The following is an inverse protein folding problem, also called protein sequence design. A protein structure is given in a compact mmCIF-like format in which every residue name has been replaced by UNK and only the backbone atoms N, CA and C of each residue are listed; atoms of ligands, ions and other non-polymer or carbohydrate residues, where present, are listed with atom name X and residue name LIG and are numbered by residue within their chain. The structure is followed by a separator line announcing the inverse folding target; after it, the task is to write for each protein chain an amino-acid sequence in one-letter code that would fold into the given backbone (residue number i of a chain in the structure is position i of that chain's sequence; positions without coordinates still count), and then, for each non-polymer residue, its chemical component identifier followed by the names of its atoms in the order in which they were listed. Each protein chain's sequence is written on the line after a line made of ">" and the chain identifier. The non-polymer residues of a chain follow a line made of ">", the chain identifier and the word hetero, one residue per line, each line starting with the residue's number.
data_IF_772160388269
#
_entry.id   IF_772160388269
#
_cell.length_a   1.000
_cell.length_b   1.000
_cell.length_c   1.000
_cell.angle_alpha   90.00
_cell.angle_beta   90.00
_cell.angle_gamma   90.00
#
_symmetry.space_group_name_H-M   'P 1'
#
loop_
_entity.id
_entity.type
_entity.pdbx_description
1 polymer ?
#
# COMPACT_ATOMS: atom_id res chain seq x y z
N UNK A 1 -20.16 -7.96 8.51
CA UNK A 1 -21.15 -6.53 8.53
C UNK A 1 -22.63 -7.14 7.17
N UNK A 2 -23.43 -7.69 7.75
CA UNK A 2 -24.42 -7.70 7.09
C UNK A 2 -24.91 -7.16 5.79
N UNK A 3 -24.37 -5.61 6.23
CA UNK A 3 -25.08 -4.57 5.44
C UNK A 3 -24.34 -4.26 3.99
N UNK A 4 -23.03 -5.19 4.72
CA UNK A 4 -21.84 -5.05 3.14
C UNK A 4 -21.88 -6.25 2.30
N UNK A 5 -23.15 -6.95 2.66
CA UNK A 5 -22.79 -8.32 2.10
C UNK A 5 -23.18 -8.14 0.50
N UNK A 6 -24.00 -7.46 -0.12
CA UNK A 6 -24.35 -6.92 -0.93
C UNK A 6 -23.37 -6.23 -2.34
N UNK A 7 -22.23 -5.62 -1.40
CA UNK A 7 -20.98 -4.95 -2.33
C UNK A 7 -19.84 -6.24 -2.67
N UNK A 8 -19.94 -7.61 -2.28
CA UNK A 8 -19.06 -8.69 -2.55
C UNK A 8 -18.73 -8.56 -4.33
N UNK A 9 -17.88 -8.23 -5.00
CA UNK A 9 -17.57 -8.22 -6.23
C UNK A 9 -16.99 -9.49 -6.48
N UNK A 10 -17.58 -10.78 -7.50
CA UNK A 10 -16.74 -11.71 -8.05
C UNK A 10 -16.03 -11.48 -9.70
N UNK A 11 -14.93 -12.28 -9.51
CA UNK A 11 -14.26 -12.55 -10.44
C UNK A 11 -13.34 -10.77 -11.27
N UNK A 12 -13.89 -10.05 -9.92
CA UNK A 12 -12.95 -8.75 -10.18
C UNK A 12 -11.87 -8.73 -10.99
N UNK A 13 -11.50 -7.68 -11.97
CA UNK A 13 -10.03 -8.53 -12.54
C UNK A 13 -9.12 -7.45 -11.97
N UNK A 14 -7.92 -7.29 -11.25
CA UNK A 14 -6.46 -6.60 -10.18
C UNK A 14 -5.25 -6.96 -11.39
N UNK A 15 -4.95 -6.26 -12.32
CA UNK A 15 -3.44 -6.67 -12.83
C UNK A 15 -3.32 -8.09 -13.31
N UNK A 16 -4.49 -8.28 -14.21
CA UNK A 16 -4.66 -9.55 -15.12
C UNK A 16 -5.13 -10.79 -13.99
N UNK A 17 -5.61 -10.76 -12.75
CA UNK A 17 -5.83 -11.13 -11.80
C UNK A 17 -7.14 -11.31 -11.57
N UNK A 18 -8.15 -12.25 -11.62
CA UNK A 18 -9.68 -12.53 -11.12
C UNK A 18 -9.54 -12.40 -9.32
N UNK A 19 -10.36 -11.88 -8.49
CA UNK A 19 -10.25 -11.81 -7.41
C UNK A 19 -11.86 -11.43 -7.11
N UNK A 20 -12.44 -12.23 -6.09
CA UNK A 20 -13.22 -12.05 -5.45
C UNK A 20 -13.51 -11.59 -4.14
N UNK A 21 -14.09 -10.63 -3.64
CA UNK A 21 -14.38 -9.99 -2.20
C UNK A 21 -14.50 -8.76 -2.09
N UNK A 22 -14.32 -8.03 -1.55
CA UNK A 22 -14.81 -6.49 -0.98
C UNK A 22 -13.41 -5.73 -1.26
N UNK A 23 -13.47 -4.50 -1.93
CA UNK A 23 -12.83 -4.05 -2.06
C UNK A 23 -13.21 -2.44 -1.43
N UNK A 24 -12.08 -1.58 -1.14
CA UNK A 24 -11.50 -0.46 -0.35
C UNK A 24 -12.49 0.47 -1.20
N UNK A 25 -11.95 0.40 -2.58
CA UNK A 25 -13.16 1.87 -3.80
C UNK A 25 -14.72 1.74 -3.60
N UNK A 26 -14.96 0.55 -3.05
CA UNK A 26 -16.58 0.74 -3.00
C UNK A 26 -17.19 0.89 -1.67
N UNK A 27 -16.46 1.83 -0.73
CA UNK A 27 -16.80 2.09 0.15
C UNK A 27 -16.44 3.45 0.52
N UNK A 28 -16.93 4.14 1.63
CA UNK A 28 -16.91 5.30 2.24
C UNK A 28 -15.46 5.17 2.99
N UNK A 29 -15.04 6.21 3.64
CA UNK A 29 -14.28 5.90 4.65
C UNK A 29 -14.89 6.05 6.01
N UNK A 30 -16.22 6.51 5.93
CA UNK A 30 -16.93 6.31 7.48
C UNK A 30 -17.30 4.80 7.55
N UNK A 31 -17.56 4.32 6.45
CA UNK A 31 -17.87 2.80 6.15
C UNK A 31 -16.89 1.85 6.48
N UNK A 32 -15.55 2.73 6.53
CA UNK A 32 -14.01 1.58 6.22
C UNK A 32 -14.00 1.65 8.11
N UNK A 33 -14.24 2.70 8.60
CA UNK A 33 -14.01 3.08 10.16
C UNK A 33 -14.67 2.35 10.95
N UNK A 34 -15.68 1.64 10.29
CA UNK A 34 -16.83 0.63 11.48
C UNK A 34 -15.94 -0.74 11.21
N UNK A 35 -15.02 -1.31 10.09
CA UNK A 35 -14.76 -2.36 10.47
C UNK A 35 -13.50 -2.39 11.38
N UNK A 36 -13.63 -3.71 12.84
CA UNK A 36 -12.58 -4.34 13.37
C UNK A 36 -11.64 -4.80 12.16
N UNK A 37 -10.20 -4.77 12.66
CA UNK A 37 -8.92 -5.56 12.20
C UNK A 37 -8.95 -6.51 13.14
N UNK A 38 -8.66 -8.30 11.79
CA UNK A 38 -8.46 -9.34 12.82
C UNK A 38 -7.56 -10.14 12.20
N UNK A 39 -6.63 -10.65 13.06
CA UNK A 39 -5.37 -11.20 12.07
C UNK A 39 -6.27 -12.56 11.72
N UNK A 40 -6.21 -12.65 10.88
CA UNK A 40 -6.40 -14.13 9.22
C UNK A 40 -5.49 -15.19 10.01
N UNK A 41 -4.21 -15.05 10.32
CA UNK A 41 -3.10 -16.29 10.61
C UNK A 41 -3.26 -16.73 12.15
N UNK A 42 -3.97 -17.70 12.05
CA UNK A 42 -3.97 -18.45 13.54
C UNK A 42 -3.18 -18.61 14.84
N UNK A 43 -1.75 -18.47 14.30
CA UNK A 43 -0.55 -17.81 14.81
C UNK A 43 -0.59 -16.86 15.64
N UNK A 44 -0.64 -15.70 15.15
CA UNK A 44 -1.31 -14.42 15.30
C UNK A 44 -1.94 -13.96 16.88
N UNK A 45 -1.79 -13.28 17.87
CA UNK A 45 -2.14 -13.25 19.01
C UNK A 45 -3.51 -12.28 18.09
N UNK A 46 -4.76 -13.41 18.76
CA UNK A 46 -6.30 -13.15 18.57
C UNK A 46 -7.07 -12.84 19.54
N UNK A 47 -6.47 -12.22 20.58
CA UNK A 47 -6.96 -11.13 21.92
C UNK A 47 -7.29 -9.72 20.93
N UNK A 48 -6.36 -9.35 20.44
CA UNK A 48 -6.58 -8.04 19.93
C UNK A 48 -7.93 -8.00 18.57
N UNK A 49 -8.69 -9.16 17.95
CA UNK A 49 -9.31 -9.18 17.26
C UNK A 49 -10.44 -8.10 17.30
N UNK A 50 -10.43 -7.40 16.27
CA UNK A 50 -12.17 -5.93 16.03
C UNK A 50 -11.42 -5.32 17.22
N UNK A 51 -10.35 -4.87 18.45
CA UNK A 51 -9.93 -3.62 18.76
C UNK A 51 -9.56 -2.48 18.34
N UNK A 52 -8.75 -2.62 17.06
CA UNK A 52 -8.21 -1.98 16.10
C UNK A 52 -9.48 -1.42 14.91
N UNK A 53 -8.69 -0.44 14.32
CA UNK A 53 -9.81 0.14 13.62
C UNK A 53 -8.40 0.29 11.90
N UNK A 54 -9.57 0.15 11.13
CA UNK A 54 -8.35 0.27 9.82
C UNK A 54 -7.98 2.26 9.53
N UNK A 55 -6.92 2.20 9.56
CA UNK A 55 -5.92 3.77 9.77
C UNK A 55 -6.51 4.74 8.44
N UNK A 56 -6.17 5.60 8.69
CA UNK A 56 -5.67 7.01 7.13
C UNK A 56 -4.13 6.94 7.54
N UNK A 57 -3.74 7.12 6.22
CA UNK A 57 -2.21 7.14 6.16
C UNK A 57 -1.99 8.63 7.01
N UNK A 58 -2.81 9.88 7.30
CA UNK A 58 -2.73 10.90 8.00
C UNK A 58 -2.67 10.54 9.42
N UNK A 59 -3.48 9.00 10.10
CA UNK A 59 -3.34 8.82 11.46
C UNK A 59 -2.04 7.76 11.88
N UNK A 60 -1.47 7.43 10.53
CA UNK A 60 -0.37 6.71 11.08
C UNK A 60 0.70 7.76 10.81
N UNK A 61 0.91 8.90 10.19
CA UNK A 61 2.13 10.27 10.60
C UNK A 61 1.74 10.82 11.47
N UNK A 62 0.21 11.24 12.31
CA UNK A 62 0.16 11.85 13.35
C UNK A 62 0.40 11.27 14.56
N UNK A 63 0.20 9.43 14.72
CA UNK A 63 1.28 8.65 15.81
C UNK A 63 2.34 8.75 15.71
N UNK A 64 2.65 8.49 13.95
CA UNK A 64 4.21 8.75 14.31
C UNK A 64 4.96 9.66 14.52
N UNK A 65 4.74 11.00 14.55
CA UNK A 65 5.08 12.37 14.93
C UNK A 65 5.51 12.35 16.52
N UNK A 66 3.51 11.73 17.21
CA UNK A 66 3.91 11.86 18.93
C UNK A 66 4.78 10.96 19.34
N UNK A 67 4.66 9.77 18.31
CA UNK A 67 6.01 8.71 19.43
C UNK A 67 7.11 9.19 18.91
N UNK A 68 7.46 9.95 17.79
CA UNK A 68 9.26 10.35 17.29
C UNK A 68 9.17 11.22 18.63
N UNK A 69 8.36 12.51 19.19
CA UNK A 69 8.81 13.37 20.02
C UNK A 69 9.02 12.62 21.52
N UNK A 70 7.55 11.32 21.91
CA UNK A 70 7.45 11.07 23.26
C UNK A 70 9.14 10.31 23.18
N UNK A 71 9.69 9.25 22.24
CA UNK A 71 10.83 8.65 22.40
C UNK A 71 12.39 9.27 22.46
N UNK A 72 12.14 10.83 21.74
CA UNK A 72 13.08 11.75 21.34
C UNK A 72 14.10 10.90 20.49
N UNK A 73 13.69 10.29 19.66
CA UNK A 73 13.74 9.51 18.07
C UNK A 73 13.24 9.62 16.97
N UNK A 74 13.69 9.89 15.35
CA UNK A 74 12.51 9.87 14.51
C UNK A 74 12.55 8.40 14.37
N UNK A 75 11.18 8.00 14.17
CA UNK A 75 10.33 7.16 13.90
C UNK A 75 9.91 7.05 12.27
N UNK A 76 10.35 6.15 11.43
CA UNK A 76 10.11 6.18 9.85
C UNK A 76 9.41 5.85 9.62
N UNK A 77 8.13 6.23 8.77
CA UNK A 77 7.29 5.40 7.99
C UNK A 77 8.01 4.54 6.38
N UNK A 78 6.67 3.76 5.75
CA UNK A 78 7.42 2.73 4.56
C UNK A 78 6.21 2.71 3.64
N UNK A 79 5.21 3.85 3.29
CA UNK A 79 3.75 3.68 2.71
C UNK A 79 4.32 2.85 1.52
N UNK A 80 3.35 2.51 0.76
CA UNK A 80 3.33 1.84 -0.32
C UNK A 80 2.29 2.34 -1.54
N UNK A 81 2.19 2.81 -2.85
CA UNK A 81 1.27 2.80 -3.37
C UNK A 81 0.94 1.34 -3.83
N UNK A 82 -0.01 0.63 -3.82
CA UNK A 82 -0.29 -0.87 -4.39
C UNK A 82 -1.03 -0.45 -5.39
N UNK A 83 -1.22 -1.37 -6.18
CA UNK A 83 -1.87 -1.41 -7.70
C UNK A 83 -2.28 -0.07 -7.82
N UNK A 84 -0.99 0.55 -8.31
CA UNK A 84 -1.47 2.23 -8.60
C UNK A 84 -2.27 2.60 -10.01
N UNK A 85 -1.90 1.79 -11.16
CA UNK A 85 -2.69 1.61 -12.49
C UNK A 85 -3.94 1.03 -12.19
N UNK A 86 -4.24 0.40 -11.72
CA UNK A 86 -5.55 -0.03 -10.93
C UNK A 86 -6.34 1.12 -10.88
N UNK A 87 -5.63 1.31 -9.55
CA UNK A 87 -6.55 2.78 -8.99
C UNK A 87 -6.95 4.27 -10.01
N UNK A 88 -5.94 4.15 -10.72
CA UNK A 88 -5.97 5.49 -11.65
C UNK A 88 -7.33 4.69 -13.12
N UNK A 89 -7.20 3.71 -13.52
CA UNK A 89 -8.09 3.25 -14.30
C UNK A 89 -9.82 3.49 -13.29
N UNK A 90 -9.39 3.66 -12.06
CA UNK A 90 -10.70 3.71 -11.61
C UNK A 90 -11.54 5.25 -11.23
N UNK A 91 -10.19 5.96 -12.39
CA UNK A 91 -10.30 7.55 -11.30
C UNK A 91 -9.55 8.12 -10.21
N UNK A 92 -9.19 7.09 -9.45
CA UNK A 92 -8.89 7.14 -7.46
C UNK A 92 -7.29 6.87 -8.00
N UNK A 93 -6.58 7.62 -8.17
CA UNK A 93 -5.09 7.83 -8.38
C UNK A 93 -4.80 7.99 -6.84
N UNK A 94 -3.64 6.94 -6.55
CA UNK A 94 -2.76 7.26 -5.41
C UNK A 94 -1.79 8.24 -4.97
N UNK A 95 -1.09 8.70 -5.93
CA UNK A 95 -0.15 9.12 -6.00
C UNK A 95 -0.17 10.94 -5.38
N UNK A 96 -1.15 11.67 -6.12
CA UNK A 96 -1.95 13.28 -5.79
C UNK A 96 -2.02 12.97 -4.33
N UNK A 97 -2.66 12.36 -3.65
CA UNK A 97 -3.11 11.71 -2.52
C UNK A 97 -2.05 11.76 -1.57
N UNK A 98 -0.83 10.84 -1.93
CA UNK A 98 0.09 10.26 -0.88
C UNK A 98 1.64 12.08 -1.00
N UNK A 99 1.91 12.25 -1.87
CA UNK A 99 1.99 13.38 -2.07
C UNK A 99 1.73 14.48 -1.42
N UNK A 100 0.29 14.50 -1.34
CA UNK A 100 -0.30 15.92 -0.13
C UNK A 100 -0.30 15.55 0.69
N UNK A 101 -0.37 14.29 1.49
CA UNK A 101 -0.43 13.87 3.05
C UNK A 101 1.60 14.38 3.23
N UNK A 102 2.37 14.11 2.33
CA UNK A 102 3.78 14.01 2.80
C UNK A 102 4.05 15.31 2.73
N UNK A 103 3.75 16.50 2.02
CA UNK A 103 3.70 17.80 2.10
C UNK A 103 3.17 18.21 3.17
N UNK A 104 2.29 18.14 3.40
CA UNK A 104 0.83 18.60 4.82
C UNK A 104 2.08 18.11 5.94
N UNK A 105 2.51 17.22 6.02
CA UNK A 105 3.53 16.34 7.23
C UNK A 105 4.73 17.34 7.23
N UNK A 106 4.92 18.02 6.80
CA UNK A 106 6.31 18.75 6.07
C UNK A 106 7.49 17.84 5.87
N UNK A 107 7.28 16.60 5.68
CA UNK A 107 8.40 15.56 5.30
C UNK A 107 8.93 15.50 3.50
N UNK A 108 8.51 16.59 2.93
CA UNK A 108 8.66 16.24 1.90
C UNK A 108 10.18 16.50 1.33
N UNK A 109 11.26 15.89 1.51
CA UNK A 109 12.45 16.29 2.11
C UNK A 109 13.47 14.81 1.92
N UNK A 110 14.89 14.40 1.52
CA UNK A 110 15.21 13.39 1.08
C UNK A 110 15.61 13.27 2.50
N UNK A 111 16.09 14.13 3.42
CA UNK A 111 16.11 13.81 5.07
C UNK A 111 14.79 13.32 5.54
N UNK A 112 13.39 13.54 5.26
CA UNK A 112 12.25 13.35 5.90
C UNK A 112 12.40 11.70 6.59
N UNK A 113 11.57 11.26 7.64
CA UNK A 113 11.30 10.03 8.07
C UNK A 113 10.29 8.85 7.34
N UNK A 114 10.52 9.28 6.13
CA UNK A 114 9.72 8.60 5.14
C UNK A 114 10.18 7.97 3.95
N UNK A 115 9.74 7.02 3.86
CA UNK A 115 10.45 5.76 2.29
C UNK A 115 9.17 5.54 1.75
N UNK A 116 8.81 6.18 0.23
CA UNK A 116 7.83 5.83 0.06
C UNK A 116 8.32 4.56 -1.40
N UNK A 117 7.33 3.75 -1.39
CA UNK A 117 7.58 2.22 -2.02
C UNK A 117 6.76 2.01 -3.31
N UNK A 118 6.76 0.87 -4.31
CA UNK A 118 6.09 0.28 -5.24
C UNK A 118 6.52 -0.65 -6.09
N UNK A 119 5.62 -1.25 -6.51
CA UNK A 119 5.82 -2.49 -7.61
C UNK A 119 6.10 -1.56 -8.69
N UNK A 120 5.21 -0.84 -9.31
CA UNK A 120 5.18 -0.03 -10.22
C UNK A 120 6.13 0.79 -10.18
N UNK A 121 6.97 0.82 -11.07
CA UNK A 121 8.24 2.08 -11.23
C UNK A 121 7.14 3.17 -11.97
N UNK A 122 6.19 3.46 -12.44
CA UNK A 122 5.53 4.45 -13.41
C UNK A 122 5.17 5.06 -12.32
N UNK A 123 4.33 4.83 -11.14
CA UNK A 123 4.29 5.37 -10.17
C UNK A 123 5.52 6.21 -9.42
N UNK A 124 6.09 5.36 -9.29
CA UNK A 124 7.24 5.99 -8.69
C UNK A 124 8.02 7.35 -9.21
N UNK A 125 7.96 7.49 -10.71
CA UNK A 125 8.48 8.60 -11.81
C UNK A 125 7.49 9.67 -11.73
N UNK A 126 6.32 8.72 -11.58
CA UNK A 126 5.15 9.89 -12.02
C UNK A 126 5.05 10.90 -10.71
N UNK A 127 5.55 10.04 -9.09
CA UNK A 127 5.45 11.39 -7.86
C UNK A 127 6.64 12.16 -7.92
N UNK A 128 7.91 11.27 -8.27
CA UNK A 128 8.98 12.30 -8.57
C UNK A 128 8.79 13.29 -9.42
N UNK A 129 8.42 13.20 -11.06
CA UNK A 129 8.08 14.28 -11.65
C UNK A 129 6.78 15.53 -10.84
N UNK A 130 5.94 14.96 -10.52
CA UNK A 130 5.09 15.66 -9.22
C UNK A 130 6.12 16.33 -8.22
N UNK A 131 7.57 16.25 -8.18
CA UNK A 131 8.11 16.65 -6.93
C UNK A 131 8.46 16.77 -5.56
N UNK A 132 8.03 14.80 -5.32
CA UNK A 132 7.83 14.48 -4.36
C UNK A 132 9.51 14.19 -4.11
N UNK A 133 10.71 14.52 -2.94
CA UNK A 133 11.73 14.61 -2.83
C UNK A 133 12.15 13.47 -1.96
N UNK A 134 11.31 13.08 -1.46
CA UNK A 134 11.64 11.78 -0.13
C UNK A 134 12.45 10.31 -0.82
N UNK A 135 12.62 9.93 -0.34
CA UNK A 135 13.57 8.27 -0.80
C UNK A 135 12.24 7.68 -1.12
N UNK A 136 12.75 6.71 -2.22
CA UNK A 136 11.96 6.09 -2.81
C UNK A 136 13.08 4.59 -3.30
N UNK A 137 11.64 3.16 -3.32
CA UNK A 137 12.20 2.51 -3.41
C UNK A 137 11.14 1.65 -3.83
N UNK A 138 11.84 1.19 -5.41
CA UNK A 138 11.43 -0.13 -6.15
C UNK A 138 11.08 -1.50 -5.14
N UNK A 139 10.25 -1.95 -5.61
CA UNK A 139 9.76 -3.38 -5.24
C UNK A 139 10.41 -4.43 -5.87
N UNK A 140 10.36 -5.13 -6.23
CA UNK A 140 10.93 -6.43 -6.85
C UNK A 140 10.33 -7.83 -6.11
N UNK A 141 9.20 -8.59 -6.64
CA UNK A 141 9.02 -9.50 -6.40
C UNK A 141 10.13 -11.00 -6.54
N UNK A 142 10.17 -11.30 -5.06
CA UNK A 142 11.48 -12.72 -5.45
C UNK A 142 10.47 -14.02 -5.67
N UNK A 143 9.16 -14.13 -5.54
CA UNK A 143 8.58 -15.30 -5.87
C UNK A 143 8.65 -16.11 -6.82
N UNK A 144 9.42 -15.97 -7.83
CA UNK A 144 9.83 -16.58 -8.84
C UNK A 144 11.55 -17.07 -8.91
N UNK A 145 12.46 -17.33 -7.92
CA UNK A 145 13.57 -17.11 -7.36
C UNK A 145 14.55 -18.20 -6.92
N UNK A 146 14.58 -18.92 -7.05
CA UNK A 146 15.28 -19.93 -6.16
C UNK A 146 16.72 -19.87 -5.98
N UNK A 147 17.12 -18.93 -4.63
CA UNK A 147 18.45 -18.46 -4.10
C UNK A 147 19.74 -19.66 -4.25
N UNK A 148 19.47 -20.95 -4.05
CA UNK A 148 20.15 -22.56 -4.19
C UNK A 148 20.37 -22.36 -5.48
N UNK A 149 19.72 -22.30 -6.34
CA UNK A 149 20.06 -22.87 -8.21
C UNK A 149 20.53 -21.74 -9.00
N UNK A 150 20.34 -20.31 -8.41
CA UNK A 150 20.16 -19.39 -9.07
C UNK A 150 19.38 -18.89 -10.29
N UNK A 151 18.20 -20.10 -10.82
CA UNK A 151 17.57 -20.04 -11.43
C UNK A 151 16.15 -19.72 -11.17
N UNK A 152 15.26 -18.94 -11.95
CA UNK A 152 13.88 -18.58 -12.01
C UNK A 152 12.86 -19.75 -11.90
N UNK A 153 12.21 -19.56 -10.88
CA UNK A 153 11.19 -20.71 -10.64
C UNK A 153 9.94 -20.41 -10.96
N UNK A 154 9.79 -19.46 -12.13
CA UNK A 154 8.97 -18.22 -12.42
C UNK A 154 7.63 -19.60 -13.20
N UNK A 155 6.71 -19.29 -12.41
CA UNK A 155 5.49 -19.94 -12.98
C UNK A 155 4.48 -18.89 -13.06
N UNK A 156 4.16 -19.35 -14.85
CA UNK A 156 3.07 -17.48 -15.00
C UNK A 156 1.59 -18.28 -14.44
N UNK A 157 1.16 -17.85 -13.81
CA UNK A 157 0.56 -16.11 -14.60
C UNK A 157 0.79 -15.13 -12.98
N UNK A 158 1.24 -15.88 -12.05
CA UNK A 158 1.59 -14.78 -10.57
C UNK A 158 2.38 -13.72 -10.72
N UNK A 159 2.90 -13.52 -11.80
CA UNK A 159 4.14 -12.48 -11.90
C UNK A 159 4.08 -11.79 -13.33
N UNK A 160 3.26 -10.61 -13.09
CA UNK A 160 3.30 -9.98 -14.05
C UNK A 160 5.05 -9.47 -14.56
N UNK A 161 5.28 -9.92 -15.79
CA UNK A 161 6.68 -9.54 -15.31
C UNK A 161 7.03 -7.69 -15.35
N UNK A 162 7.53 -7.41 -14.16
CA UNK A 162 8.20 -6.18 -14.24
C UNK A 162 8.48 -6.06 -15.74
N UNK A 163 7.95 -5.14 -16.35
CA UNK A 163 8.27 -4.40 -17.19
C UNK A 163 9.46 -4.06 -17.31
N UNK A 164 10.36 -4.31 -17.46
CA UNK A 164 11.84 -3.75 -17.30
C UNK A 164 12.18 -2.86 -18.65
N UNK A 165 11.55 -3.36 -19.69
CA UNK A 165 11.48 -2.76 -21.07
C UNK A 165 10.88 -1.41 -21.16
N UNK A 166 9.73 -1.04 -20.17
CA UNK A 166 8.74 -0.08 -20.31
C UNK A 166 8.94 0.63 -18.98
N UNK A 167 10.45 0.78 -18.04
CA UNK A 167 10.87 1.69 -17.00
C UNK A 167 12.11 1.68 -17.93
#
# INVERSE_FOLDING_TARGET
>A
RPEFASRERKNWPIDGELQSGWFAHDFTLAEIKTLGVVATDPERPQQYNGQFRIVTLQEVIDLVKAESTRLGRPIAIYPETKNPTYHRDLALPLEDKLISAIRSAGWNSKAAPVFVQSFEPGSLKEMRAKGLKVRMVQLIDADGYDFRTGGLTYVPPFHRPYDWEKS
#
